data_IF_114010839803
#
_entry.id   IF_114010839803
#
_cell.length_a   1.000
_cell.length_b   1.000
_cell.length_c   1.000
_cell.angle_alpha   90.00
_cell.angle_beta   90.00
_cell.angle_gamma   90.00
#
_symmetry.space_group_name_H-M   'P 1'
#
loop_
_entity.id
_entity.type
_entity.pdbx_description
1 polymer ?
#
# COMPACT_ATOMS: atom_id res chain seq x y z
N UNK A 1 3.54 6.35 0.44
CA UNK A 1 5.09 6.22 0.90
C UNK A 1 6.01 6.05 0.18
N UNK A 2 6.34 6.00 -0.54
CA UNK A 2 7.50 4.74 -1.79
C UNK A 2 8.38 4.53 -0.93
N UNK A 3 8.77 2.91 0.00
CA UNK A 3 9.20 2.40 1.04
C UNK A 3 10.76 2.52 0.73
N UNK A 4 11.17 2.69 -0.45
CA UNK A 4 13.09 2.60 -0.90
C UNK A 4 13.31 4.04 -0.81
N UNK A 5 12.93 5.08 -0.59
CA UNK A 5 13.18 6.32 -0.30
C UNK A 5 12.88 6.49 1.40
N UNK A 6 12.43 6.38 2.29
CA UNK A 6 11.80 6.64 3.21
C UNK A 6 12.99 7.17 4.33
N UNK A 7 13.10 7.93 4.67
CA UNK A 7 13.57 8.55 5.91
C UNK A 7 13.02 8.36 7.55
N UNK A 8 13.24 7.90 8.09
CA UNK A 8 12.34 8.30 9.58
C UNK A 8 13.50 8.04 11.09
N UNK A 9 12.75 8.33 11.66
CA UNK A 9 13.32 8.33 13.41
C UNK A 9 13.02 6.97 13.42
N UNK A 10 14.50 6.47 14.08
CA UNK A 10 14.52 4.91 14.82
C UNK A 10 13.21 4.64 15.85
N UNK A 11 14.32 5.78 16.72
CA UNK A 11 13.15 5.75 17.99
C UNK A 11 11.68 5.66 18.31
N UNK A 12 11.07 6.84 17.16
CA UNK A 12 9.72 6.93 16.39
C UNK A 12 9.35 5.65 16.45
N UNK A 13 9.88 5.37 15.06
CA UNK A 13 9.43 3.93 14.75
C UNK A 13 9.32 2.65 15.65
N UNK A 14 9.91 2.41 16.93
CA UNK A 14 10.13 1.97 17.58
C UNK A 14 9.08 1.99 18.86
N UNK A 15 8.71 3.35 19.26
CA UNK A 15 7.80 3.97 19.72
C UNK A 15 6.19 3.06 19.28
N UNK A 16 6.18 2.78 18.23
CA UNK A 16 4.80 2.49 17.46
C UNK A 16 4.94 1.61 16.95
N UNK A 17 5.84 0.13 17.48
CA UNK A 17 6.24 -1.18 17.93
C UNK A 17 6.37 -1.52 16.66
N UNK A 18 7.69 -0.68 15.69
CA UNK A 18 8.29 -1.28 14.61
C UNK A 18 7.84 -2.35 13.85
N UNK A 19 8.22 -2.80 13.13
CA UNK A 19 7.88 -3.66 11.93
C UNK A 19 7.01 -5.19 11.99
N UNK A 20 6.08 -5.35 11.70
CA UNK A 20 4.65 -5.87 12.17
C UNK A 20 4.41 -6.86 11.27
N UNK A 21 4.50 -8.49 11.76
CA UNK A 21 4.39 -9.35 10.22
C UNK A 21 2.51 -8.73 9.71
N UNK A 22 2.88 -8.80 8.45
CA UNK A 22 1.52 -8.63 7.77
C UNK A 22 1.64 -8.53 6.58
N UNK A 23 1.79 -9.81 6.03
CA UNK A 23 2.60 -10.65 4.50
C UNK A 23 2.24 -9.31 3.31
N UNK A 24 2.85 -9.25 2.68
CA UNK A 24 3.06 -8.87 2.04
C UNK A 24 3.00 -6.93 2.09
N UNK A 25 2.77 -6.23 2.86
CA UNK A 25 2.03 -4.79 3.67
C UNK A 25 2.70 -4.32 4.69
N UNK A 26 4.02 -4.64 5.44
CA UNK A 26 4.77 -4.56 6.39
C UNK A 26 4.75 -3.18 6.76
N UNK A 27 5.45 -2.15 5.38
CA UNK A 27 5.18 -1.30 5.57
C UNK A 27 3.99 -0.07 5.38
N UNK A 28 2.98 -0.82 4.76
CA UNK A 28 1.79 -0.28 4.80
C UNK A 28 0.99 -0.26 5.77
N UNK A 29 1.32 -1.34 7.03
CA UNK A 29 0.76 -1.63 8.32
C UNK A 29 1.80 -1.00 9.43
N UNK A 30 2.73 -0.22 8.86
CA UNK A 30 3.58 0.62 9.69
C UNK A 30 3.77 1.89 9.46
N UNK A 31 3.14 2.15 8.57
CA UNK A 31 3.03 3.90 7.93
C UNK A 31 1.42 4.29 8.86
N UNK A 32 0.21 2.73 8.32
CA UNK A 32 -1.04 3.28 9.29
C UNK A 32 -0.86 3.62 10.47
N UNK A 33 0.15 2.32 11.53
CA UNK A 33 0.65 3.13 12.79
C UNK A 33 1.39 4.23 13.54
N UNK A 34 1.94 4.65 12.71
CA UNK A 34 2.65 5.98 12.24
C UNK A 34 1.57 7.32 12.20
N UNK A 35 1.05 6.96 11.33
CA UNK A 35 -0.59 8.29 11.07
C UNK A 35 -1.26 7.61 12.57
N UNK A 36 -2.11 7.06 12.80
CA UNK A 36 -2.30 6.43 13.74
C UNK A 36 -2.07 7.25 15.17
N UNK A 37 -0.64 7.08 15.46
CA UNK A 37 -0.29 8.08 16.81
C UNK A 37 0.20 9.45 16.47
N UNK A 38 -0.18 10.29 15.53
CA UNK A 38 -0.02 11.18 15.46
C UNK A 38 1.09 12.04 14.64
N UNK A 39 1.87 10.79 14.20
CA UNK A 39 3.43 11.15 13.79
C UNK A 39 2.83 11.87 12.40
N UNK A 40 3.70 12.65 12.24
CA UNK A 40 4.26 13.82 10.76
C UNK A 40 4.43 12.84 9.99
N UNK A 41 4.17 12.67 8.30
CA UNK A 41 4.38 12.68 7.39
C UNK A 41 4.53 13.72 6.38
N UNK A 42 5.52 13.75 5.69
CA UNK A 42 5.32 14.23 4.78
C UNK A 42 6.56 13.50 3.28
N UNK A 43 6.13 13.90 2.24
CA UNK A 43 6.49 13.80 0.83
C UNK A 43 7.79 15.03 0.03
N UNK A 44 8.70 14.79 -0.31
CA UNK A 44 9.27 15.66 -1.00
C UNK A 44 8.95 15.87 -2.50
N UNK A 45 8.89 16.79 -2.82
CA UNK A 45 8.56 16.99 -4.56
C UNK A 45 9.55 17.03 -5.04
N UNK A 46 10.14 15.62 -5.35
CA UNK A 46 11.08 15.50 -5.88
C UNK A 46 11.07 14.01 -6.50
N UNK A 47 11.21 13.55 -7.64
CA UNK A 47 11.24 11.75 -7.65
C UNK A 47 12.79 11.50 -7.67
N UNK A 48 12.89 10.56 -6.27
CA UNK A 48 13.90 10.22 -5.77
C UNK A 48 14.52 8.91 -5.81
N UNK A 49 13.35 7.85 -6.55
CA UNK A 49 12.96 6.06 -6.67
C UNK A 49 13.40 5.99 -8.22
N UNK A 50 14.17 5.35 -8.92
CA UNK A 50 13.85 4.53 -10.24
C UNK A 50 13.82 3.36 -9.75
N UNK A 51 12.46 2.74 -10.42
CA UNK A 51 12.45 0.57 -9.27
C UNK A 51 12.07 0.54 -11.03
N UNK A 52 12.54 -0.98 -11.22
CA UNK A 52 12.13 -1.97 -12.62
C UNK A 52 11.14 -2.38 -12.22
N UNK A 53 9.75 -2.16 -12.50
CA UNK A 53 8.32 -2.65 -12.80
C UNK A 53 7.68 -2.78 -14.11
N UNK A 54 7.09 -4.19 -13.61
CA UNK A 54 6.96 -4.85 -14.88
C UNK A 54 5.54 -6.06 -14.27
N UNK A 55 5.31 -7.01 -15.65
CA UNK A 55 4.44 -7.77 -15.76
C UNK A 55 4.55 -8.86 -14.25
N UNK A 56 6.02 -8.94 -14.02
CA UNK A 56 6.45 -9.95 -12.63
C UNK A 56 5.84 -9.23 -11.28
N UNK A 57 5.76 -8.00 -11.34
CA UNK A 57 5.45 -7.04 -10.36
C UNK A 57 3.89 -7.52 -9.96
N UNK A 58 3.24 -7.37 -11.09
CA UNK A 58 1.83 -7.53 -10.87
C UNK A 58 1.47 -8.93 -10.86
N UNK A 59 2.15 -10.12 -11.40
CA UNK A 59 1.46 -11.57 -10.94
C UNK A 59 2.02 -11.59 -9.42
N UNK A 60 3.09 -11.30 -9.39
CA UNK A 60 3.18 -11.30 -7.56
C UNK A 60 2.20 -10.85 -6.78
N UNK A 61 1.28 -9.95 -6.86
CA UNK A 61 0.69 -8.84 -6.05
C UNK A 61 -0.52 -9.58 -6.41
N UNK A 62 -0.92 -10.71 -6.55
CA UNK A 62 -2.58 -11.43 -7.04
C UNK A 62 -2.98 -12.49 -6.17
N UNK A 63 -4.26 -12.55 -6.24
CA UNK A 63 -4.34 -14.53 -5.64
C UNK A 63 -4.76 -14.16 -4.21
N UNK A 64 -5.37 -15.54 -3.32
CA UNK A 64 -5.75 -15.26 -2.44
C UNK A 64 -5.43 -14.83 -0.96
N UNK A 65 -3.95 -15.13 -1.41
CA UNK A 65 -3.11 -15.21 0.06
C UNK A 65 -3.00 -13.49 -0.22
N UNK A 66 -2.91 -12.62 -1.36
CA UNK A 66 -2.61 -11.22 -0.86
C UNK A 66 -3.93 -10.68 -0.85
N UNK A 67 -4.97 -11.63 -1.06
CA UNK A 67 -6.27 -11.02 -0.65
C UNK A 67 -6.79 -10.99 1.01
N UNK A 68 -6.02 -12.04 1.50
CA UNK A 68 -5.70 -11.86 3.06
C UNK A 68 -5.50 -11.21 3.88
N UNK A 69 -4.62 -10.98 3.13
CA UNK A 69 -3.20 -9.54 3.53
C UNK A 69 -4.47 -8.40 3.45
N UNK A 70 -5.19 -8.20 2.31
CA UNK A 70 -6.04 -7.20 2.15
C UNK A 70 -7.34 -7.12 3.30
N UNK A 71 -7.65 -8.04 3.39
CA UNK A 71 -8.62 -8.11 4.34
C UNK A 71 -7.61 -7.64 6.01
N UNK A 72 -6.78 -8.37 6.44
CA UNK A 72 -6.07 -7.60 7.62
C UNK A 72 -5.76 -6.52 7.29
N UNK A 73 -5.67 -5.80 6.00
CA UNK A 73 -4.76 -3.98 6.41
C UNK A 73 -6.60 -3.24 6.61
N UNK A 74 -7.65 -4.10 5.57
CA UNK A 74 -8.53 -3.14 6.32
C UNK A 74 -9.07 -3.46 7.59
N UNK A 75 -9.08 -4.40 8.28
CA UNK A 75 -9.32 -4.75 9.51
C UNK A 75 -8.21 -3.71 10.44
N UNK A 76 -6.64 -3.58 10.15
CA UNK A 76 -6.45 -2.50 10.81
C UNK A 76 -6.45 -1.29 10.41
N UNK A 77 -7.24 -0.77 9.29
CA UNK A 77 -7.96 0.28 9.58
C UNK A 77 -8.76 0.70 10.02
N UNK A 78 -9.43 0.01 10.28
CA UNK A 78 -10.56 0.16 10.87
C UNK A 78 -10.47 -0.08 12.37
N UNK A 79 -9.23 -0.56 12.85
CA UNK A 79 -8.78 -0.73 14.43
C UNK A 79 -8.25 0.33 14.97
N UNK A 80 -7.25 0.93 13.43
CA UNK A 80 -7.07 2.36 14.08
C UNK A 80 -7.45 3.77 13.64
N UNK A 81 -9.12 4.01 13.15
CA UNK A 81 -10.01 5.03 12.85
C UNK A 81 -9.27 5.50 11.66
N UNK A 82 -8.72 5.18 11.11
CA UNK A 82 -7.60 6.26 9.95
C UNK A 82 -8.78 6.18 8.68
N UNK A 83 -9.81 5.57 8.74
CA UNK A 83 -10.87 6.31 7.71
C UNK A 83 -12.26 5.17 7.96
N UNK A 84 -13.21 6.31 7.73
CA UNK A 84 -14.74 5.55 7.95
C UNK A 84 -14.42 4.41 7.26
N UNK A 85 -15.92 3.40 7.99
CA UNK A 85 -16.11 2.05 7.67
C UNK A 85 -16.52 2.25 5.76
N UNK A 86 -17.49 3.42 5.53
CA UNK A 86 -17.91 3.54 3.90
C UNK A 86 -16.79 2.74 3.00
N UNK A 87 -15.61 3.91 3.59
CA UNK A 87 -14.70 3.78 3.00
C UNK A 87 -13.53 3.11 2.67
N UNK A 88 -13.17 2.68 4.01
CA UNK A 88 -12.43 1.35 3.87
C UNK A 88 -13.19 0.52 3.33
N UNK A 89 -14.25 -0.03 3.06
CA UNK A 89 -14.89 -1.12 2.84
C UNK A 89 -15.04 -1.19 1.16
N UNK A 90 -15.16 0.00 0.84
CA UNK A 90 -15.32 0.52 -0.77
C UNK A 90 -13.82 0.00 -1.37
N UNK A 91 -12.53 0.98 -1.23
CA UNK A 91 -10.91 0.38 -1.13
C UNK A 91 -10.65 -0.59 -0.76
N UNK A 92 -11.40 -1.51 0.08
CA UNK A 92 -10.88 -2.77 0.38
C UNK A 92 -11.86 -3.58 -1.00
N UNK A 93 -12.27 -3.46 -1.37
CA UNK A 93 -13.37 -4.34 -2.36
C UNK A 93 -13.08 -4.12 -4.09
N UNK A 94 -12.41 -2.71 -4.10
CA UNK A 94 -11.60 -2.07 -5.53
C UNK A 94 -10.64 -3.09 -5.40
N UNK A 95 -10.01 -3.22 -4.49
CA UNK A 95 -8.16 -3.85 -4.23
C UNK A 95 -8.71 -5.41 -4.50
N UNK A 96 -9.33 -5.69 -3.53
CA UNK A 96 -9.70 -7.40 -4.07
C UNK A 96 -9.86 -7.60 -5.75
N UNK A 97 -11.23 -6.96 -6.12
CA UNK A 97 -11.00 -7.11 -7.47
C UNK A 97 -10.27 -6.61 -8.03
N UNK A 98 -9.14 -6.19 -7.89
CA UNK A 98 -7.91 -5.91 -8.99
C UNK A 98 -7.04 -7.18 -8.60
N UNK A 99 -7.25 -7.62 -7.69
CA UNK A 99 -6.38 -8.89 -7.45
C UNK A 99 -6.77 -10.49 -7.57
N UNK A 100 -8.36 -10.14 -7.98
CA UNK A 100 -8.21 -11.10 -8.85
C UNK A 100 -8.50 -11.49 -10.36
N UNK A 101 -8.72 -10.12 -11.25
CA UNK A 101 -8.63 -9.55 -12.27
C UNK A 101 -7.44 -10.64 -13.01
N UNK A 102 -7.54 -11.00 -14.05
CA UNK A 102 -6.61 -11.82 -15.26
C UNK A 102 -5.70 -10.49 -15.21
N UNK A 103 -4.23 -11.17 -15.31
CA UNK A 103 -2.83 -10.29 -15.65
C UNK A 103 -3.39 -9.68 -17.10
N UNK A 104 -3.59 -9.85 -18.45
CA UNK A 104 -3.75 -9.19 -19.35
C UNK A 104 -4.82 -7.98 -19.19
N UNK A 105 -5.86 -8.74 -18.52
CA UNK A 105 -6.85 -7.27 -18.72
C UNK A 105 -6.09 -6.33 -17.73
N UNK A 106 -5.65 -6.45 -16.22
CA UNK A 106 -4.56 -5.63 -15.59
C UNK A 106 -3.91 -5.09 -16.35
N UNK A 107 -2.91 -5.91 -17.04
CA UNK A 107 -2.05 -5.27 -18.23
C UNK A 107 -3.01 -3.80 -18.43
N UNK A 108 -3.86 -4.14 -20.10
CA UNK A 108 -4.27 -3.00 -20.36
C UNK A 108 -4.83 -1.89 -19.46
N UNK A 109 -5.57 -2.19 -18.56
CA UNK A 109 -5.95 -1.00 -17.51
C UNK A 109 -4.63 -0.38 -16.86
N UNK A 110 -3.75 -0.62 -16.46
CA UNK A 110 -2.20 0.22 -16.33
C UNK A 110 -1.90 0.53 -17.44
N UNK A 111 -1.56 -0.15 -18.67
CA UNK A 111 -0.98 0.99 -20.02
C UNK A 111 -2.16 1.67 -20.20
N UNK A 112 -2.99 1.92 -20.15
CA UNK A 112 -4.28 2.65 -20.52
C UNK A 112 -4.12 4.13 -19.67
N UNK A 113 -4.40 3.86 -18.26
CA UNK A 113 -3.92 4.99 -17.03
C UNK A 113 -2.86 5.28 -16.82
N UNK A 114 -1.45 5.01 -17.47
CA UNK A 114 0.13 5.39 -17.56
C UNK A 114 0.06 5.95 -18.48
N UNK A 115 -1.25 6.26 -19.39
CA UNK A 115 -1.09 7.38 -20.47
C UNK A 115 -1.37 8.29 -19.88
N UNK A 116 -0.24 9.35 -18.88
CA UNK A 116 -0.73 11.00 -18.69
C UNK A 116 1.00 11.09 -18.53
N UNK A 117 1.57 12.30 -18.76
CA UNK A 117 2.93 12.99 -19.31
C UNK A 117 3.27 12.89 -17.88
N UNK A 118 4.41 12.43 -18.04
CA UNK A 118 5.74 13.04 -16.71
C UNK A 118 6.51 13.75 -17.63
N UNK A 119 6.57 14.77 -17.04
CA UNK A 119 7.68 15.89 -17.86
C UNK A 119 9.40 15.16 -17.86
#
# INVERSE_FOLDING_TARGET
LNHMTVMYKKSFILSVGGYQHHLYMEDYNLWLRVLASGGCICNLPKVLVHVRAGEEMIKRRKGWIYIKSEIQLARLKSKLNITSFWNNYYTMTLRILARLMPTPLLKFVYSKLRTSKLA
#
